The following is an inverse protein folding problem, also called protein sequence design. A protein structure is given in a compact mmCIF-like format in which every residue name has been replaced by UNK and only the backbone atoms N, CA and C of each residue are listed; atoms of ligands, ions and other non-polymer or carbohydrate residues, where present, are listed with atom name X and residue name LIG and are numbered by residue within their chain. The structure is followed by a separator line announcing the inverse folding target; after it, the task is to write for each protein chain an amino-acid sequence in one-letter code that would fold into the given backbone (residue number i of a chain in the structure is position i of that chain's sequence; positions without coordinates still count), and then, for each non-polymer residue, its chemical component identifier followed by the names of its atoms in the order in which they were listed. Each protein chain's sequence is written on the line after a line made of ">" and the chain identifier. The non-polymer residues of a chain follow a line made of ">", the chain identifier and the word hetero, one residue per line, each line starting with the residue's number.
data_IF_371240298812
#
_entry.id   IF_371240298812
#
_cell.length_a   1.000
_cell.length_b   1.000
_cell.length_c   1.000
_cell.angle_alpha   90.00
_cell.angle_beta   90.00
_cell.angle_gamma   90.00
#
_symmetry.space_group_name_H-M   'P 1'
#
loop_
_entity.id
_entity.type
_entity.pdbx_description
1 polymer ?
#
# COMPACT_ATOMS: atom_id res chain seq x y z
N UNK A 1 85.17 53.33 -32.02
CA UNK A 1 85.77 52.78 -31.19
C UNK A 1 84.39 52.79 -29.78
N UNK A 2 83.90 51.64 -30.61
CA UNK A 2 82.19 51.49 -29.36
C UNK A 2 82.40 50.22 -28.55
N UNK A 3 82.17 50.38 -27.23
CA UNK A 3 82.20 49.33 -26.40
C UNK A 3 80.72 48.99 -25.94
N UNK A 4 80.31 48.01 -26.05
CA UNK A 4 78.76 47.29 -26.22
C UNK A 4 78.85 46.77 -24.60
N UNK A 5 77.65 47.30 -23.58
CA UNK A 5 77.56 47.19 -22.43
C UNK A 5 76.03 46.01 -22.47
N UNK A 6 76.71 44.84 -21.86
CA UNK A 6 75.64 44.02 -21.58
C UNK A 6 74.70 44.02 -20.38
N UNK A 7 73.78 44.11 -20.44
CA UNK A 7 72.44 44.33 -19.60
C UNK A 7 72.23 42.55 -19.41
N UNK A 8 72.37 41.78 -18.19
CA UNK A 8 71.74 40.57 -17.79
C UNK A 8 70.20 41.63 -16.99
N UNK A 9 69.13 40.86 -17.56
CA UNK A 9 67.69 41.14 -16.67
C UNK A 9 67.73 39.65 -15.84
N UNK A 10 67.97 39.74 -14.62
CA UNK A 10 67.84 38.69 -13.48
C UNK A 10 65.93 38.41 -13.84
N UNK A 11 65.53 37.14 -14.48
CA UNK A 11 64.49 36.80 -13.94
C UNK A 11 64.27 36.60 -12.54
N UNK A 12 63.13 37.15 -12.07
CA UNK A 12 63.13 36.32 -10.09
C UNK A 12 61.71 35.58 -10.40
N UNK A 13 61.85 34.15 -10.56
CA UNK A 13 60.81 33.13 -10.56
C UNK A 13 59.39 33.22 -9.35
N UNK A 14 58.42 33.83 -8.98
CA UNK A 14 57.56 33.67 -7.77
C UNK A 14 56.89 32.74 -8.13
N UNK A 15 57.13 31.50 -6.93
CA UNK A 15 56.74 30.63 -7.07
C UNK A 15 55.34 30.41 -6.49
N UNK A 16 53.77 30.89 -7.43
CA UNK A 16 52.37 30.25 -7.08
C UNK A 16 52.46 29.06 -6.71
N UNK A 17 52.85 28.83 -5.11
CA UNK A 17 51.98 28.00 -4.99
C UNK A 17 50.78 27.62 -4.86
N UNK A 18 50.36 26.45 -5.90
CA UNK A 18 48.49 25.97 -6.10
C UNK A 18 48.23 25.74 -4.89
N UNK A 19 47.47 25.91 -3.64
CA UNK A 19 46.74 25.60 -2.96
C UNK A 19 45.37 25.12 -3.96
N UNK A 20 45.23 23.92 -4.25
CA UNK A 20 44.08 23.06 -4.64
C UNK A 20 43.02 23.37 -3.16
N UNK A 21 41.91 23.78 -3.19
CA UNK A 21 40.96 23.72 -2.25
C UNK A 21 41.11 22.42 -2.19
N UNK A 22 41.40 21.99 -0.91
CA UNK A 22 40.16 20.67 -0.26
C UNK A 22 39.47 20.85 0.44
N UNK A 23 38.16 20.30 -0.42
CA UNK A 23 37.28 20.41 -0.91
C UNK A 23 36.59 19.67 1.07
N UNK A 24 36.28 19.62 1.82
CA UNK A 24 36.09 19.22 2.92
C UNK A 24 34.69 18.82 2.65
N UNK A 25 35.06 16.95 2.22
CA UNK A 25 33.17 16.45 2.04
C UNK A 25 32.77 16.39 3.79
N UNK A 26 32.06 16.91 4.66
CA UNK A 26 31.17 16.83 5.63
C UNK A 26 30.98 14.78 5.49
N UNK A 27 31.53 15.02 6.89
CA UNK A 27 31.48 13.25 6.92
C UNK A 27 29.68 12.78 6.84
N UNK A 28 29.57 12.15 5.40
CA UNK A 28 28.04 11.41 5.50
C UNK A 28 27.42 10.76 6.64
N UNK A 29 26.84 11.57 7.11
CA UNK A 29 25.70 10.94 8.26
C UNK A 29 25.51 9.57 7.67
N UNK A 30 26.00 8.61 8.42
CA UNK A 30 25.35 7.01 8.55
C UNK A 30 24.40 7.57 8.85
N UNK A 31 23.39 6.76 7.15
CA UNK A 31 22.65 6.20 7.58
C UNK A 31 21.83 5.08 7.63
N UNK A 32 20.92 5.11 9.25
CA UNK A 32 20.66 4.27 9.88
C UNK A 32 19.78 3.25 9.15
N UNK A 33 20.86 2.07 8.82
CA UNK A 33 20.05 0.89 7.81
C UNK A 33 19.04 -0.03 8.63
N UNK A 34 18.98 0.58 9.84
CA UNK A 34 18.23 0.12 10.50
C UNK A 34 16.73 -0.22 10.43
N UNK A 35 16.89 1.44 9.73
CA UNK A 35 14.77 1.86 9.64
C UNK A 35 14.50 1.35 7.88
N UNK A 36 15.94 0.78 7.04
CA UNK A 36 15.45 0.16 6.01
C UNK A 36 14.39 -0.80 5.82
N UNK A 37 13.97 -0.79 4.86
CA UNK A 37 12.98 -1.94 4.40
C UNK A 37 10.91 -1.83 5.04
N UNK A 38 10.30 -2.62 5.39
CA UNK A 38 8.94 -2.69 5.39
C UNK A 38 8.52 -2.31 7.45
N UNK A 39 7.28 -1.40 6.92
CA UNK A 39 7.39 -1.16 8.35
C UNK A 39 5.51 -1.70 8.24
N UNK A 40 4.61 -2.13 9.09
CA UNK A 40 3.52 -2.27 9.57
C UNK A 40 3.39 -0.97 10.99
N UNK A 41 2.31 -0.29 10.51
CA UNK A 41 2.41 1.21 10.96
C UNK A 41 0.77 0.67 12.00
N UNK A 42 0.59 1.31 13.29
CA UNK A 42 -0.65 1.40 14.36
C UNK A 42 -0.83 2.54 14.47
N UNK A 43 -1.99 3.54 14.12
CA UNK A 43 -2.12 4.59 14.72
C UNK A 43 -2.95 4.74 15.67
N UNK A 44 -2.80 5.14 17.12
CA UNK A 44 -3.53 5.35 18.16
C UNK A 44 -4.44 6.61 18.02
N UNK A 45 -5.93 6.26 17.33
CA UNK A 45 -6.76 7.42 17.27
C UNK A 45 -7.53 7.75 18.24
N UNK A 46 -8.43 8.82 18.67
CA UNK A 46 -9.50 8.31 19.47
C UNK A 46 -10.83 7.29 19.41
N UNK A 47 -11.31 7.30 18.13
CA UNK A 47 -11.74 6.20 17.44
C UNK A 47 -11.22 4.78 17.19
N UNK A 48 -10.17 5.08 17.86
CA UNK A 48 -9.42 3.44 18.19
C UNK A 48 -8.25 3.17 17.49
N UNK A 49 -7.59 1.80 17.53
CA UNK A 49 -6.40 1.73 16.20
C UNK A 49 -6.74 1.73 14.90
N UNK A 50 -5.54 2.67 13.87
CA UNK A 50 -6.03 2.81 12.75
C UNK A 50 -4.66 2.18 11.89
N UNK A 51 -4.90 1.25 10.91
CA UNK A 51 -3.60 0.55 10.36
C UNK A 51 -2.69 1.89 9.09
N UNK A 52 -1.42 1.12 8.83
CA UNK A 52 -0.97 2.03 8.15
C UNK A 52 0.57 1.51 7.72
N UNK A 53 0.96 1.65 6.61
CA UNK A 53 2.07 1.35 6.50
C UNK A 53 3.14 1.94 5.68
N UNK A 54 4.79 1.66 5.86
CA UNK A 54 6.15 2.75 5.35
C UNK A 54 6.73 1.99 4.73
N UNK A 55 7.44 2.16 3.60
CA UNK A 55 8.53 1.39 3.28
C UNK A 55 9.80 2.60 3.05
N UNK A 56 10.87 2.29 3.44
CA UNK A 56 12.08 2.89 3.26
C UNK A 56 13.09 2.47 2.56
N UNK A 57 13.52 3.12 1.64
CA UNK A 57 14.56 2.21 1.16
C UNK A 57 15.67 3.21 0.48
N UNK A 58 16.84 2.97 -0.07
CA UNK A 58 18.06 4.05 -0.74
C UNK A 58 17.70 4.56 -1.93
N UNK A 59 17.77 5.71 -1.93
CA UNK A 59 17.95 6.59 -3.29
C UNK A 59 19.39 6.67 -3.86
N UNK A 60 19.76 5.89 -4.18
CA UNK A 60 21.72 6.71 -4.87
C UNK A 60 22.29 6.56 -3.31
N UNK A 61 23.69 7.40 -2.98
CA UNK A 61 24.17 7.08 -1.86
C UNK A 61 23.97 7.16 -0.36
N UNK A 62 22.89 8.69 -0.38
CA UNK A 62 23.34 9.29 0.80
C UNK A 62 21.10 9.75 1.19
N UNK A 63 20.54 9.45 0.32
CA UNK A 63 19.11 9.65 0.24
C UNK A 63 18.16 8.54 0.70
N UNK A 64 17.29 8.85 1.74
CA UNK A 64 16.05 7.98 1.38
C UNK A 64 14.78 8.80 1.04
N UNK A 65 14.36 7.53 0.15
CA UNK A 65 13.01 7.66 -0.04
C UNK A 65 12.34 6.32 0.43
N UNK A 66 10.56 6.50 -0.05
CA UNK A 66 10.20 5.35 0.49
C UNK A 66 8.34 5.73 0.15
N UNK A 67 8.07 5.16 0.30
CA UNK A 67 6.14 5.02 0.12
C UNK A 67 5.10 4.37 1.48
N UNK A 68 4.12 5.79 1.44
CA UNK A 68 3.56 5.34 2.44
C UNK A 68 2.23 5.15 2.08
N UNK A 69 1.52 4.22 3.03
CA UNK A 69 0.00 3.76 2.79
C UNK A 69 -0.71 5.19 4.03
N UNK A 70 -1.60 5.62 4.01
CA UNK A 70 -2.49 6.33 5.24
C UNK A 70 -3.66 5.24 5.72
N UNK A 71 -4.40 6.16 6.57
CA UNK A 71 -5.92 5.01 6.86
C UNK A 71 -6.46 4.66 5.81
N UNK A 72 -6.43 5.82 4.74
CA UNK A 72 -7.02 5.51 3.23
C UNK A 72 -5.69 5.98 2.54
N UNK A 73 -6.74 5.46 0.89
CA UNK A 73 -5.56 5.79 0.05
C UNK A 73 -4.57 5.09 -0.50
N UNK A 74 -3.98 5.65 -2.01
CA UNK A 74 -3.07 4.84 -2.39
C UNK A 74 -1.64 4.76 -1.21
N UNK A 75 -0.68 3.88 -2.41
CA UNK A 75 0.30 3.85 -1.68
C UNK A 75 1.37 5.13 -2.48
N UNK A 76 1.29 6.27 -1.77
CA UNK A 76 2.30 7.67 -2.04
C UNK A 76 3.67 7.65 -1.91
N UNK A 77 4.54 8.22 -2.76
CA UNK A 77 6.04 8.11 -2.90
C UNK A 77 6.29 9.35 -2.00
N UNK A 78 7.42 8.97 -1.09
CA UNK A 78 7.81 9.85 -0.49
C UNK A 78 9.43 10.04 -0.95
N UNK A 79 9.61 11.50 -1.07
CA UNK A 79 10.83 11.60 -2.42
C UNK A 79 11.85 12.39 -1.25
N UNK A 80 11.59 12.48 0.08
CA UNK A 80 12.64 12.17 0.68
C UNK A 80 12.72 12.21 2.07
N UNK A 81 13.45 11.30 2.95
CA UNK A 81 12.84 10.88 4.01
C UNK A 81 14.08 11.27 4.83
N UNK A 82 13.82 12.36 6.00
CA UNK A 82 15.17 12.90 7.09
C UNK A 82 15.74 11.50 7.73
N UNK A 83 16.51 11.23 8.08
CA UNK A 83 17.04 10.35 9.11
C UNK A 83 18.36 10.93 9.75
N UNK A 84 18.51 11.17 10.44
CA UNK A 84 19.53 11.53 11.95
C UNK A 84 19.22 11.03 12.46
N UNK A 85 20.48 9.69 13.02
CA UNK A 85 20.66 8.96 13.85
C UNK A 85 19.68 7.88 14.10
N UNK A 86 18.51 8.11 15.58
CA UNK A 86 17.46 7.09 15.51
C UNK A 86 15.97 7.59 14.58
N UNK A 87 16.44 9.20 14.60
CA UNK A 87 15.23 9.46 13.89
C UNK A 87 15.11 9.98 12.73
N UNK A 88 13.78 9.65 12.31
CA UNK A 88 13.65 9.82 11.06
C UNK A 88 11.69 10.80 10.68
N UNK A 89 12.07 11.59 9.56
CA UNK A 89 10.78 12.52 9.15
C UNK A 89 10.35 12.44 7.83
N UNK A 90 9.46 12.86 7.97
CA UNK A 90 8.99 12.90 6.28
C UNK A 90 7.77 13.64 6.11
N UNK A 91 7.39 14.28 4.74
CA UNK A 91 6.41 15.39 4.86
C UNK A 91 5.69 14.85 3.86
N UNK A 92 4.26 14.46 3.28
CA UNK A 92 4.15 14.39 1.53
C UNK A 92 2.53 15.03 1.70
N UNK A 93 2.04 15.25 0.56
CA UNK A 93 0.73 15.88 -0.20
C UNK A 93 -0.73 15.25 0.72
N UNK A 94 -1.56 15.62 1.35
CA UNK A 94 -2.98 14.93 1.53
C UNK A 94 -3.23 14.41 0.58
N UNK A 95 -4.41 13.22 0.27
CA UNK A 95 -4.45 12.98 -0.53
C UNK A 95 -6.28 12.56 0.09
N UNK A 96 -6.67 11.42 0.73
CA UNK A 96 -8.27 11.63 1.47
C UNK A 96 -8.06 12.18 2.47
N UNK A 97 -7.28 12.64 3.75
CA UNK A 97 -7.63 13.22 5.01
C UNK A 97 -7.61 14.84 5.46
N UNK A 98 -7.96 14.75 5.98
CA UNK A 98 -9.23 16.20 6.25
C UNK A 98 -8.27 17.26 6.29
N UNK A 99 -8.27 18.60 5.83
CA UNK A 99 -7.53 19.30 5.83
C UNK A 99 -7.02 20.07 4.14
N UNK A 100 -6.03 20.60 4.47
CA UNK A 100 -5.47 21.33 2.72
C UNK A 100 -4.17 21.62 3.45
N UNK A 101 -3.25 20.80 4.01
CA UNK A 101 -1.88 20.87 4.13
C UNK A 101 -1.27 19.55 4.02
N UNK A 102 -0.35 18.97 4.39
CA UNK A 102 1.07 17.93 4.39
C UNK A 102 0.50 17.16 5.43
N UNK A 103 0.48 15.92 5.25
CA UNK A 103 0.57 14.75 6.43
C UNK A 103 2.09 15.00 6.79
N UNK A 104 2.17 15.21 7.95
CA UNK A 104 4.26 15.05 8.73
C UNK A 104 3.98 14.00 9.64
N UNK A 105 5.06 13.17 9.32
CA UNK A 105 5.30 11.99 10.24
C UNK A 105 6.71 12.53 10.67
N UNK A 106 6.82 11.90 12.04
CA UNK A 106 8.16 11.77 12.77
C UNK A 106 8.47 10.59 13.94
N UNK A 107 9.30 10.31 14.03
CA UNK A 107 9.67 8.92 14.58
C UNK A 107 11.21 8.48 15.04
N UNK A 108 11.34 7.67 15.51
CA UNK A 108 12.62 7.38 16.21
C UNK A 108 12.76 5.72 16.02
N UNK A 109 13.56 5.00 16.12
CA UNK A 109 13.75 3.75 16.33
C UNK A 109 14.25 3.22 17.77
N UNK A 110 13.05 2.44 18.34
CA UNK A 110 13.24 2.10 19.55
C UNK A 110 13.25 0.06 19.10
N UNK A 111 14.05 -0.43 19.70
CA UNK A 111 14.58 -1.78 19.80
C UNK A 111 13.97 -2.75 18.69
N UNK A 112 14.58 -1.68 17.67
CA UNK A 112 13.63 -3.15 16.56
C UNK A 112 12.36 -2.45 15.93
N UNK A 113 11.75 -1.81 16.08
CA UNK A 113 10.10 -0.83 16.33
C UNK A 113 10.64 0.03 15.78
N UNK A 114 9.61 0.78 14.94
CA UNK A 114 9.54 2.51 15.50
C UNK A 114 8.83 3.02 16.08
N UNK A 115 8.57 3.75 16.54
CA UNK A 115 7.47 4.81 16.97
C UNK A 115 7.56 6.39 17.04
N UNK A 116 6.23 6.93 17.14
CA UNK A 116 6.66 8.60 16.40
C UNK A 116 5.45 9.09 16.80
N UNK A 117 5.15 10.38 16.37
CA UNK A 117 3.67 10.99 16.21
C UNK A 117 3.71 11.39 14.54
N UNK A 118 2.18 11.38 14.22
CA UNK A 118 1.88 11.98 13.05
C UNK A 118 1.09 12.72 12.65
N UNK A 119 1.31 13.84 12.34
CA UNK A 119 0.15 15.27 11.99
C UNK A 119 -0.67 15.30 11.02
N UNK A 120 -1.68 15.39 10.75
CA UNK A 120 -2.68 15.36 9.95
C UNK A 120 -2.80 17.04 9.32
N UNK A 121 -3.09 16.79 8.00
CA UNK A 121 -3.20 18.27 6.97
C UNK A 121 -5.00 19.09 8.22
N UNK A 122 -5.53 18.60 9.15
CA UNK A 122 -6.72 19.31 10.29
C UNK A 122 -5.55 19.83 11.04
N UNK A 123 -4.53 19.38 11.39
CA UNK A 123 -4.00 19.64 12.70
C UNK A 123 -3.71 19.07 13.71
N UNK A 124 -4.15 17.97 13.55
CA UNK A 124 -4.39 17.27 14.95
C UNK A 124 -3.35 15.78 14.63
N UNK A 125 -2.98 15.79 16.02
CA UNK A 125 -2.01 14.69 15.98
C UNK A 125 -2.01 13.58 16.62
N UNK A 126 -1.50 12.46 16.10
CA UNK A 126 -1.68 11.06 16.87
C UNK A 126 -0.20 10.24 16.79
N UNK A 127 -0.33 9.83 18.46
CA UNK A 127 0.76 8.77 18.44
C UNK A 127 0.94 7.84 17.36
N UNK A 128 1.89 6.92 16.81
CA UNK A 128 1.66 5.88 16.30
C UNK A 128 3.26 4.78 16.64
N UNK A 129 3.27 3.31 16.22
CA UNK A 129 3.90 2.79 16.36
C UNK A 129 3.90 1.86 15.57
N UNK A 130 5.10 1.26 15.05
CA UNK A 130 5.75 0.18 13.88
C UNK A 130 6.77 -0.71 14.26
N UNK A 131 5.44 -2.11 13.58
CA UNK A 131 6.99 -3.51 13.54
C UNK A 131 7.44 -3.77 12.40
N UNK A 132 8.46 -4.51 12.02
CA UNK A 132 8.96 -4.80 10.75
C UNK A 132 7.87 -5.38 9.99
N UNK A 133 6.93 -5.36 8.76
CA UNK A 133 6.74 -6.12 8.13
C UNK A 133 7.14 -7.71 7.97
N UNK A 134 6.03 -8.70 8.44
CA UNK A 134 6.53 -10.13 8.17
C UNK A 134 7.20 -10.70 6.84
N UNK A 135 8.42 -11.21 6.57
CA UNK A 135 8.34 -11.75 5.46
C UNK A 135 7.59 -13.02 4.90
N UNK A 136 6.85 -12.38 4.25
CA UNK A 136 5.62 -13.43 3.40
C UNK A 136 5.47 -13.97 2.17
N UNK A 137 7.01 -13.56 1.30
CA UNK A 137 7.26 -14.51 0.17
C UNK A 137 8.16 -15.85 0.34
N UNK A 138 8.40 -16.04 -0.91
CA UNK A 138 8.89 -17.18 -1.56
C UNK A 138 8.24 -18.23 -0.75
N UNK A 139 6.56 -18.74 0.25
CA UNK A 139 5.92 -19.67 0.40
C UNK A 139 6.27 -20.81 -0.59
N UNK A 140 6.06 -22.17 -0.59
CA UNK A 140 5.86 -22.64 -1.47
C UNK A 140 4.60 -23.12 -1.78
N UNK A 141 3.76 -23.43 -2.37
CA UNK A 141 2.27 -23.69 -2.67
C UNK A 141 1.85 -24.48 -2.03
N UNK A 142 0.91 -24.67 -1.23
CA UNK A 142 0.13 -24.89 -0.22
C UNK A 142 -1.20 -26.05 -1.05
N UNK A 143 -0.88 -27.22 -0.14
CA UNK A 143 -2.15 -28.20 -0.46
C UNK A 143 -3.25 -27.55 0.08
N UNK A 144 -3.72 -27.79 -0.85
CA UNK A 144 -5.62 -26.83 -1.02
C UNK A 144 -6.35 -27.44 -0.23
N UNK A 145 -6.99 -27.27 0.64
CA UNK A 145 -8.67 -27.72 1.37
C UNK A 145 -9.76 -27.65 0.71
N UNK A 146 -10.68 -27.89 0.77
CA UNK A 146 -12.19 -28.94 -0.17
C UNK A 146 -12.58 -26.84 -0.01
N UNK A 147 -13.30 -26.15 -1.11
CA UNK A 147 -13.99 -25.39 -1.29
C UNK A 147 -15.15 -25.05 -0.52
N UNK A 148 -15.30 -23.58 -0.17
CA UNK A 148 -16.30 -23.13 1.12
C UNK A 148 -17.10 -22.53 0.15
N UNK A 149 -18.16 -22.32 0.27
CA UNK A 149 -19.01 -21.32 -0.16
C UNK A 149 -19.29 -20.06 0.99
N UNK A 150 -19.60 -19.03 0.39
CA UNK A 150 -18.90 -18.30 1.97
C UNK A 150 -20.99 -17.46 1.61
N UNK A 151 -21.51 -17.26 0.29
CA UNK A 151 -23.06 -17.01 0.54
C UNK A 151 -24.02 -18.15 0.91
N UNK A 152 -25.16 -17.95 1.53
CA UNK A 152 -26.42 -18.46 1.92
C UNK A 152 -27.05 -18.00 0.59
N UNK A 153 -28.51 -19.11 0.93
CA UNK A 153 -29.17 -18.83 -0.43
C UNK A 153 -30.39 -17.20 0.49
N UNK A 154 -30.42 -17.23 2.10
CA UNK A 154 -31.51 -16.15 1.70
C UNK A 154 -30.83 -15.41 3.42
N UNK A 155 -29.79 -15.56 3.92
CA UNK A 155 -29.34 -14.83 5.19
C UNK A 155 -27.45 -14.44 4.92
N UNK A 156 -27.49 -13.63 5.65
CA UNK A 156 -25.60 -12.78 6.04
C UNK A 156 -24.58 -14.47 6.75
N UNK A 157 -25.68 -15.32 7.08
CA UNK A 157 -24.36 -16.68 8.14
C UNK A 157 -23.18 -16.42 7.94
N UNK A 158 -22.60 -15.93 8.60
CA UNK A 158 -20.87 -15.85 8.54
C UNK A 158 -20.31 -14.36 8.11
N UNK A 159 -21.46 -13.74 8.08
CA UNK A 159 -20.94 -12.09 7.68
C UNK A 159 -21.13 -11.25 9.04
N UNK A 160 -20.74 -10.40 9.05
CA UNK A 160 -21.21 -8.78 9.65
C UNK A 160 -20.61 -8.07 9.03
N UNK A 161 -21.78 -6.74 9.44
CA UNK A 161 -21.36 -5.69 8.73
C UNK A 161 -20.38 -4.47 9.58
N UNK A 162 -19.62 -3.91 8.98
CA UNK A 162 -18.03 -3.36 10.03
C UNK A 162 -18.87 -2.16 10.70
N UNK A 163 -19.50 -1.77 10.44
CA UNK A 163 -20.50 -0.37 11.17
C UNK A 163 -21.86 -0.09 11.58
N UNK A 164 -22.18 0.88 12.36
CA UNK A 164 -23.64 0.38 12.62
C UNK A 164 -24.86 0.85 11.93
N UNK A 165 -24.69 1.10 10.36
CA UNK A 165 -25.91 0.78 9.59
C UNK A 165 -25.80 -0.52 8.57
N UNK A 166 -26.11 -1.42 8.16
CA UNK A 166 -26.31 -2.28 7.38
C UNK A 166 -27.15 -2.20 6.22
N UNK A 167 -27.06 -1.83 5.00
CA UNK A 167 -27.24 -1.97 3.52
C UNK A 167 -27.35 -3.44 3.11
N UNK A 168 -26.05 -4.11 3.40
CA UNK A 168 -26.37 -5.46 2.54
C UNK A 168 -27.52 -6.59 2.93
N UNK A 169 -28.44 -6.83 1.84
CA UNK A 169 -28.74 -7.74 1.85
C UNK A 169 -29.29 -8.99 1.19
N UNK A 170 -29.18 -10.40 1.13
CA UNK A 170 -29.36 -11.68 0.29
C UNK A 170 -30.59 -12.13 0.24
N UNK A 171 -30.72 -12.25 -1.21
CA UNK A 171 -31.90 -12.75 -1.73
C UNK A 171 -31.64 -13.93 -2.65
N UNK A 172 -31.96 -14.92 -2.90
CA UNK A 172 -31.94 -16.19 -3.77
C UNK A 172 -30.35 -16.55 -3.92
N UNK A 173 -29.56 -16.27 -2.59
CA UNK A 173 -27.85 -16.61 -3.23
C UNK A 173 -27.54 -15.00 -3.71
N UNK A 174 -28.05 -13.53 -4.33
CA UNK A 174 -27.54 -12.31 -4.89
C UNK A 174 -27.70 -11.58 -3.30
N UNK A 175 -26.53 -11.35 -3.09
CA UNK A 175 -25.96 -10.26 -1.71
C UNK A 175 -26.30 -9.04 -2.50
N UNK A 176 -26.58 -8.21 -2.23
CA UNK A 176 -26.34 -7.09 -2.71
C UNK A 176 -26.29 -5.82 -1.70
N UNK A 177 -25.40 -4.78 -2.20
CA UNK A 177 -25.35 -3.34 -1.20
C UNK A 177 -25.82 -2.40 -2.42
N UNK A 178 -27.01 -1.70 -2.15
CA UNK A 178 -27.43 -1.10 -3.19
C UNK A 178 -27.63 0.50 -2.93
N UNK A 179 -26.94 0.94 -2.17
CA UNK A 179 -26.00 2.50 -1.96
C UNK A 179 -24.57 2.03 -1.10
N UNK A 180 -24.11 3.03 -1.10
CA UNK A 180 -23.16 3.17 -0.14
C UNK A 180 -23.68 3.07 1.32
N UNK A 181 -22.62 2.64 2.21
CA UNK A 181 -23.17 2.47 3.55
C UNK A 181 -22.04 1.40 4.24
N UNK A 182 -22.17 0.85 4.73
CA UNK A 182 -21.00 -0.24 6.18
C UNK A 182 -20.65 -1.37 5.11
N UNK A 183 -19.21 -1.60 4.87
CA UNK A 183 -18.57 -2.64 4.44
C UNK A 183 -18.80 -4.29 5.66
N UNK A 184 -18.95 -5.16 4.18
CA UNK A 184 -18.85 -6.31 5.02
C UNK A 184 -18.02 -7.90 5.24
N UNK A 185 -17.66 -7.73 5.99
CA UNK A 185 -16.56 -9.03 6.69
C UNK A 185 -17.47 -10.57 7.13
N UNK A 186 -16.41 -11.26 6.49
CA UNK A 186 -16.66 -12.63 7.22
C UNK A 186 -15.81 -13.17 8.48
N UNK A 187 -17.03 -13.59 9.38
CA UNK A 187 -16.32 -14.06 10.60
C UNK A 187 -15.39 -14.97 10.69
N UNK A 188 -15.28 -16.01 9.54
CA UNK A 188 -14.13 -16.77 9.43
C UNK A 188 -12.78 -16.01 8.79
N UNK A 189 -11.62 -16.11 9.20
CA UNK A 189 -9.92 -16.10 8.82
C UNK A 189 -9.80 -16.88 8.04
N UNK A 190 -9.06 -16.34 7.07
CA UNK A 190 -7.96 -17.11 6.12
C UNK A 190 -6.66 -16.86 6.10
N UNK A 191 -5.86 -17.79 5.85
CA UNK A 191 -4.61 -17.76 5.65
C UNK A 191 -4.47 -17.38 3.88
N UNK A 192 -3.71 -18.58 3.53
CA UNK A 192 -3.45 -18.61 2.54
C UNK A 192 -4.78 -19.11 1.64
N UNK A 193 -5.08 -18.93 0.43
CA UNK A 193 -6.16 -19.24 -0.28
C UNK A 193 -6.43 -19.02 -1.39
N UNK A 194 -7.53 -19.61 -2.66
CA UNK A 194 -8.14 -19.11 -3.92
C UNK A 194 -9.50 -18.87 -3.60
N UNK A 195 -9.58 -17.87 -4.36
CA UNK A 195 -11.30 -17.37 -4.30
C UNK A 195 -11.94 -16.59 -5.19
N UNK A 196 -12.94 -17.64 -5.63
CA UNK A 196 -13.45 -17.26 -6.65
C UNK A 196 -14.53 -16.06 -6.05
N UNK A 197 -14.92 -15.35 -7.11
CA UNK A 197 -16.44 -14.34 -6.78
C UNK A 197 -16.55 -13.62 -7.92
N UNK A 198 -17.84 -14.15 -7.69
CA UNK A 198 -18.93 -13.05 -8.82
C UNK A 198 -19.46 -11.46 -8.53
N UNK A 199 -19.30 -10.53 -8.85
CA UNK A 199 -20.35 -9.48 -9.29
C UNK A 199 -20.65 -8.37 -10.15
N UNK A 200 -21.00 -7.34 -9.86
CA UNK A 200 -21.76 -6.72 -11.04
C UNK A 200 -21.91 -5.21 -10.24
N UNK A 201 -21.90 -4.42 -11.31
CA UNK A 201 -22.37 -2.35 -10.51
C UNK A 201 -22.82 -1.95 -11.56
N UNK A 202 -23.43 -1.09 -11.40
CA UNK A 202 -23.75 0.12 -12.32
C UNK A 202 -22.70 0.96 -12.59
N UNK A 203 -22.91 1.55 -13.70
CA UNK A 203 -22.20 3.05 -14.67
C UNK A 203 -21.29 3.80 -13.11
N UNK A 204 -20.25 4.08 -13.15
CA UNK A 204 -19.61 4.94 -12.20
C UNK A 204 -19.69 4.67 -11.26
N UNK A 205 -19.86 3.26 -10.45
CA UNK A 205 -19.60 2.73 -9.28
C UNK A 205 -18.16 2.09 -8.46
N UNK A 206 -18.09 2.11 -7.47
CA UNK A 206 -16.63 1.64 -6.97
C UNK A 206 -16.87 0.44 -5.81
N UNK A 207 -16.08 -0.05 -5.32
CA UNK A 207 -16.28 -1.05 -4.04
C UNK A 207 -15.03 -2.03 -4.68
N UNK A 208 -14.36 -3.35 -3.79
CA UNK A 208 -13.21 -4.06 -3.72
C UNK A 208 -13.45 -4.91 -2.63
N UNK A 209 -12.63 -6.06 -3.08
CA UNK A 209 -12.29 -7.52 -2.03
C UNK A 209 -11.13 -7.20 -1.54
N UNK A 210 -11.42 -6.90 -0.47
CA UNK A 210 -10.33 -6.81 0.18
C UNK A 210 -9.65 -8.83 1.14
N UNK A 211 -8.52 -8.96 0.46
CA UNK A 211 -8.15 -10.25 0.81
C UNK A 211 -7.56 -10.09 2.03
N UNK A 212 -8.13 -11.01 3.26
CA UNK A 212 -7.42 -11.17 4.48
C UNK A 212 -7.74 -9.46 5.33
N UNK A 213 -8.71 -8.86 4.67
CA UNK A 213 -8.68 -7.72 5.31
C UNK A 213 -7.74 -6.36 5.18
N UNK A 214 -7.01 -6.75 4.22
CA UNK A 214 -5.66 -5.82 4.28
C UNK A 214 -5.38 -5.83 2.72
N UNK A 215 -5.91 -6.19 1.82
CA UNK A 215 -5.14 -6.16 0.32
C UNK A 215 -6.11 -5.95 -0.73
N UNK A 216 -6.71 -4.76 -0.97
CA UNK A 216 -7.95 -4.42 -2.32
C UNK A 216 -7.74 -4.50 -3.26
N UNK A 217 -8.25 -5.60 -4.08
CA UNK A 217 -8.44 -5.89 -5.65
C UNK A 217 -9.64 -4.98 -5.52
N UNK A 218 -9.33 -3.84 -6.29
CA UNK A 218 -10.24 -3.18 -6.76
C UNK A 218 -11.42 -3.48 -7.74
N UNK A 219 -12.20 -3.04 -7.46
CA UNK A 219 -14.02 -2.94 -8.53
C UNK A 219 -14.23 -1.66 -8.76
N UNK A 220 -14.56 -1.22 -10.09
CA UNK A 220 -14.40 -0.19 -10.54
C UNK A 220 -14.99 -0.15 -11.69
N UNK A 221 -15.88 0.84 -12.42
CA UNK A 221 -16.40 1.01 -13.44
C UNK A 221 -15.06 1.44 -14.80
N UNK A 222 -14.46 0.71 -15.06
CA UNK A 222 -13.41 1.03 -15.59
C UNK A 222 -13.32 0.60 -17.63
N UNK A 223 -14.34 -0.02 -17.66
CA UNK A 223 -14.40 -0.56 -18.61
C UNK A 223 -13.98 0.50 -20.33
N UNK A 224 -12.87 -0.37 -21.20
CA UNK A 224 -12.11 0.67 -21.90
C UNK A 224 -11.32 1.47 -21.65
N UNK A 225 -11.01 1.33 -20.27
CA UNK A 225 -9.82 2.56 -19.98
C UNK A 225 -8.84 2.07 -19.79
N UNK A 226 -7.58 2.72 -19.78
CA UNK A 226 -6.09 2.07 -19.42
C UNK A 226 -5.62 1.70 -18.36
N UNK A 227 -4.83 0.47 -18.29
CA UNK A 227 -4.17 0.16 -16.69
C UNK A 227 -4.10 1.37 -16.17
N UNK A 228 -4.21 1.12 -14.46
CA UNK A 228 -3.24 1.63 -14.11
C UNK A 228 -3.61 0.68 -12.24
N UNK A 229 -2.72 1.41 -10.79
CA UNK A 229 -3.30 0.29 -9.74
C UNK A 229 -3.88 1.30 -9.27
N UNK A 230 -4.78 1.77 -9.34
CA UNK A 230 -6.59 2.25 -8.56
C UNK A 230 -7.29 1.73 -9.58
N UNK A 231 -6.89 1.09 -10.65
CA UNK A 231 -8.66 0.88 -11.48
C UNK A 231 -8.70 -1.13 -11.65
N UNK A 232 -9.72 -0.96 -11.61
CA UNK A 232 -10.52 -2.64 -11.97
C UNK A 232 -9.31 -3.91 -11.73
N UNK A 233 -9.30 -4.80 -11.33
CA UNK A 233 -8.44 -5.90 -10.75
C UNK A 233 -7.07 -5.43 -10.44
N UNK A 234 -6.53 -3.97 -10.13
CA UNK A 234 -5.30 -3.98 -9.52
C UNK A 234 -5.80 -4.08 -8.24
N UNK A 235 -4.41 -4.16 -7.61
CA UNK A 235 -4.09 -4.44 -5.92
C UNK A 235 -3.97 -2.77 -5.48
N UNK A 236 -4.97 -2.16 -5.25
CA UNK A 236 -5.24 -1.12 -4.67
C UNK A 236 -3.98 0.23 -4.31
N UNK A 237 -3.29 0.83 -5.67
CA UNK A 237 -1.94 1.82 -5.01
C UNK A 237 -0.87 1.01 -4.98
N UNK A 238 -0.72 -0.13 -5.53
CA UNK A 238 0.65 -0.41 -5.63
C UNK A 238 0.63 -1.47 -6.75
N UNK A 239 -0.32 -2.20 -7.66
CA UNK A 239 -0.21 -3.40 -8.44
C UNK A 239 -1.34 -2.80 -9.82
N UNK A 240 -0.45 -2.57 -11.10
CA UNK A 240 -1.23 -2.35 -11.89
C UNK A 240 -1.57 -3.39 -12.78
N UNK A 241 -2.96 -4.06 -13.00
CA UNK A 241 -3.28 -5.13 -13.85
C UNK A 241 -2.42 -4.98 -15.11
N UNK A 242 -2.17 -6.14 -16.21
CA UNK A 242 -1.57 -5.83 -17.50
C UNK A 242 -2.47 -5.25 -18.05
N UNK A 243 -3.71 -5.14 -18.62
CA UNK A 243 -5.06 -5.20 -19.57
C UNK A 243 -6.19 -4.83 -18.04
N UNK A 244 -7.01 -3.84 -18.55
CA UNK A 244 -8.70 -3.76 -18.00
C UNK A 244 -8.92 -4.82 -18.83
N UNK A 245 -9.45 -5.80 -18.21
CA UNK A 245 -10.33 -6.77 -18.42
C UNK A 245 -11.84 -6.95 -18.41
N UNK A 246 -12.34 -5.65 -17.93
CA UNK A 246 -13.21 -4.89 -17.29
C UNK A 246 -14.61 -5.62 -18.58
N UNK A 247 -15.88 -5.74 -17.77
CA UNK A 247 -17.03 -5.67 -19.01
C UNK A 247 -17.88 -4.25 -18.80
N UNK A 248 -18.52 -3.96 -19.85
CA UNK A 248 -19.34 -3.22 -19.44
C UNK A 248 -20.50 -3.31 -17.99
N UNK A 249 -20.35 -2.11 -17.56
CA UNK A 249 -21.76 -2.01 -16.17
C UNK A 249 -22.76 -2.58 -16.40
N UNK A 250 -23.22 -2.90 -15.23
CA UNK A 250 -24.32 -3.94 -15.38
C UNK A 250 -23.65 -5.43 -15.65
N UNK A 251 -23.10 -5.71 -16.62
CA UNK A 251 -22.48 -7.23 -16.93
C UNK A 251 -22.11 -7.80 -15.37
N UNK A 252 -22.20 -9.36 -15.33
CA UNK A 252 -21.56 -10.40 -14.47
C UNK A 252 -20.07 -10.09 -14.70
N UNK A 253 -19.03 -10.07 -13.57
CA UNK A 253 -17.49 -9.82 -13.39
C UNK A 253 -17.51 -10.94 -12.87
N UNK A 254 -16.19 -11.61 -12.98
CA UNK A 254 -15.85 -12.56 -12.27
C UNK A 254 -14.07 -12.21 -11.96
N UNK A 255 -13.77 -12.46 -10.64
CA UNK A 255 -12.33 -12.61 -10.12
C UNK A 255 -11.96 -14.08 -9.69
N UNK A 256 -11.06 -14.87 -10.23
CA UNK A 256 -10.39 -15.73 -9.69
C UNK A 256 -9.07 -15.32 -9.28
N UNK A 257 -8.83 -15.06 -7.99
CA UNK A 257 -7.56 -14.84 -7.06
C UNK A 257 -6.75 -15.93 -6.06
N UNK A 258 -5.88 -15.79 -6.33
CA UNK A 258 -5.10 -17.16 -5.87
C UNK A 258 -3.94 -15.77 -4.92
N UNK A 259 -3.96 -15.91 -3.42
CA UNK A 259 -3.07 -15.67 -2.53
C UNK A 259 -2.46 -16.55 -1.70
N UNK A 260 -0.68 -16.24 -1.79
CA UNK A 260 0.03 -16.99 -0.90
C UNK A 260 1.01 -16.51 -0.10
N UNK A 261 1.10 -15.89 0.91
CA UNK A 261 1.93 -14.99 1.81
C UNK A 261 1.74 -13.55 1.12
N UNK A 262 1.91 -13.07 0.26
CA UNK A 262 1.98 -12.01 0.06
C UNK A 262 1.82 -12.06 -1.98
N UNK A 263 1.95 -12.79 -2.33
CA UNK A 263 2.38 -13.24 -3.45
C UNK A 263 0.83 -13.47 -4.28
N UNK A 264 0.54 -12.57 -5.05
CA UNK A 264 -1.05 -12.51 -5.79
C UNK A 264 -1.20 -12.80 -7.26
N UNK A 265 -2.08 -13.48 -7.75
CA UNK A 265 -2.30 -13.52 -8.92
C UNK A 265 -4.07 -13.25 -9.28
N UNK A 266 -4.34 -12.50 -10.24
CA UNK A 266 -5.65 -11.90 -10.20
C UNK A 266 -5.90 -12.97 -12.04
N UNK A 267 -7.13 -12.91 -11.76
CA UNK A 267 -7.92 -13.54 -13.10
C UNK A 267 -9.05 -12.74 -13.16
N UNK A 268 -9.18 -11.82 -13.89
CA UNK A 268 -10.55 -11.04 -14.10
C UNK A 268 -11.10 -11.14 -15.23
N UNK A 269 -12.54 -12.06 -15.59
CA UNK A 269 -13.04 -12.06 -16.69
C UNK A 269 -12.39 -13.27 -17.38
N UNK A 270 -11.54 -14.14 -17.04
CA UNK A 270 -11.38 -15.19 -17.38
C UNK A 270 -9.55 -14.80 -18.43
N UNK A 271 -9.02 -13.70 -18.02
CA UNK A 271 -7.86 -13.17 -18.67
C UNK A 271 -7.30 -13.25 -17.23
N UNK A 272 -5.95 -13.23 -17.25
CA UNK A 272 -4.56 -13.23 -16.04
C UNK A 272 -4.53 -11.96 -16.18
N UNK A 273 -4.63 -10.95 -15.35
CA UNK A 273 -4.21 -9.50 -15.09
C UNK A 273 -3.21 -9.10 -14.16
N UNK A 274 -2.56 -9.88 -13.68
CA UNK A 274 -1.64 -10.29 -12.29
C UNK A 274 -1.10 -11.73 -12.01
N UNK A 275 -0.05 -11.46 -12.62
CA UNK A 275 0.83 -13.22 -12.32
C UNK A 275 1.98 -13.15 -11.35
N UNK A 276 1.52 -13.62 -10.02
CA UNK A 276 2.08 -13.71 -9.27
C UNK A 276 3.53 -12.80 -8.80
N UNK A 277 2.73 -11.83 -8.35
CA UNK A 277 3.31 -10.51 -8.45
C UNK A 277 3.18 -10.05 -6.68
N UNK A 278 4.01 -9.85 -6.20
CA UNK A 278 4.51 -9.50 -4.81
C UNK A 278 3.00 -8.38 -3.77
N UNK A 279 2.63 -8.47 -3.51
CA UNK A 279 2.31 -7.23 -2.53
C UNK A 279 3.11 -6.41 -1.49
N UNK A 280 3.03 -5.61 -1.49
CA UNK A 280 4.07 -4.69 -0.80
C UNK A 280 4.03 -4.65 0.15
N UNK A 281 2.77 -4.24 0.50
CA UNK A 281 2.23 -4.15 2.37
C UNK A 281 0.47 -4.17 2.18
N UNK A 282 0.02 -3.20 3.04
CA UNK A 282 -1.43 -3.28 3.36
C UNK A 282 -2.10 -2.09 2.48
N UNK A 283 -3.25 -2.40 1.66
CA UNK A 283 -4.07 -1.35 1.26
C UNK A 283 -4.75 0.01 2.12
N UNK A 284 -4.89 1.10 1.30
CA UNK A 284 -5.70 1.70 2.37
C UNK A 284 -7.11 1.30 2.22
N UNK A 285 -7.27 1.69 3.58
CA UNK A 285 -9.10 0.94 4.43
C UNK A 285 -8.96 -0.16 4.41
N UNK A 286 -7.89 -0.94 4.97
CA UNK A 286 -7.20 -2.12 5.75
C UNK A 286 -8.17 -2.31 7.15
N UNK A 287 -8.27 -3.11 7.41
CA UNK A 287 -9.06 -3.31 8.66
C UNK A 287 -8.11 -3.25 10.18
N UNK A 288 -6.80 -3.97 9.37
CA UNK A 288 -5.28 -3.90 10.43
C UNK A 288 -4.18 -3.47 9.77
N UNK A 289 -3.32 -3.71 10.70
CA UNK A 289 -2.01 -3.98 10.09
C UNK A 289 -0.89 -5.36 10.26
N UNK A 290 -1.99 -6.25 11.02
CA UNK A 290 -1.41 -7.49 11.14
C UNK A 290 -1.15 -8.30 9.78
N UNK A 291 -0.03 -8.09 9.22
CA UNK A 291 -0.04 -8.89 7.86
C UNK A 291 0.07 -10.24 8.09
N UNK A 292 1.01 -10.91 8.88
CA UNK A 292 1.31 -11.98 9.44
C UNK A 292 0.18 -13.35 9.19
N UNK A 293 -0.57 -12.46 10.18
CA UNK A 293 -1.81 -13.03 10.57
C UNK A 293 -3.20 -13.49 9.58
N UNK A 294 -3.70 -14.94 9.57
CA UNK A 294 -4.83 -15.05 9.11
C UNK A 294 -5.98 -13.52 9.01
N UNK A 295 -6.95 -13.55 8.10
CA UNK A 295 -7.57 -12.18 8.44
C UNK A 295 -8.96 -12.59 7.01
N UNK A 296 -9.80 -12.06 7.82
CA UNK A 296 -11.45 -12.27 6.95
C UNK A 296 -11.23 -11.66 5.58
N UNK A 297 -11.92 -12.27 5.10
CA UNK A 297 -12.33 -11.51 3.47
C UNK A 297 -13.37 -10.48 3.49
N UNK A 298 -12.87 -9.58 3.33
CA UNK A 298 -13.65 -8.05 3.04
C UNK A 298 -14.65 -7.57 2.06
N UNK A 299 -15.75 -7.05 1.65
CA UNK A 299 -16.36 -6.54 0.80
C UNK A 299 -16.60 -5.01 1.22
N UNK A 300 -16.10 -3.78 0.18
CA UNK A 300 -16.16 -2.67 0.50
C UNK A 300 -17.50 -2.58 -0.13
N UNK A 301 -18.71 -1.73 0.72
CA UNK A 301 -19.68 -1.01 0.39
C UNK A 301 -20.28 0.08 0.75
N UNK A 302 -19.32 0.79 1.32
CA UNK A 302 -19.01 2.67 1.57
C UNK A 302 -18.65 3.61 0.22
N UNK A 303 -18.83 2.59 -1.24
CA UNK A 303 -18.87 3.13 -1.99
C UNK A 303 -20.06 3.67 -2.73
N UNK A 304 -20.00 2.55 -3.66
CA UNK A 304 -21.49 2.31 -4.61
C UNK A 304 -21.88 1.32 -4.66
N UNK A 305 -23.39 1.07 -5.42
CA UNK A 305 -24.00 -0.09 -5.39
C UNK A 305 -23.31 -1.62 -6.05
N UNK A 306 -23.38 -2.43 -5.47
CA UNK A 306 -22.68 -3.65 -6.32
C UNK A 306 -23.21 -4.74 -5.64
N UNK A 307 -23.72 -5.94 -6.46
CA UNK A 307 -24.04 -6.92 -6.32
C UNK A 307 -22.98 -7.84 -6.57
N UNK A 308 -23.18 -8.96 -5.78
CA UNK A 308 -22.21 -10.33 -5.70
C UNK A 308 -22.78 -11.60 -5.17
N UNK A 309 -22.54 -12.71 -5.96
CA UNK A 309 -23.07 -14.03 -5.80
C UNK A 309 -22.06 -14.89 -6.39
N UNK A 310 -21.95 -16.10 -5.87
CA UNK A 310 -21.23 -17.15 -6.10
C UNK A 310 -19.49 -16.91 -5.61
N UNK A 311 -19.83 -16.62 -4.28
CA UNK A 311 -18.47 -16.53 -3.48
C UNK A 311 -17.91 -17.56 -2.61
N UNK A 312 -16.60 -18.25 -3.48
CA UNK A 312 -16.50 -19.45 -2.80
C UNK A 312 -14.50 -19.09 -3.03
N UNK A 313 -14.15 -19.64 -1.57
CA UNK A 313 -13.04 -19.66 -1.18
C UNK A 313 -12.20 -21.05 -0.94
N UNK A 314 -11.27 -21.38 -1.31
CA UNK A 314 -10.44 -22.85 -1.29
C UNK A 314 -9.53 -22.60 -0.31
N UNK A 315 -9.25 -22.59 0.84
CA UNK A 315 -8.33 -22.23 1.94
C UNK A 315 -7.04 -23.44 1.90
N UNK A 316 -5.86 -22.93 2.23
CA UNK A 316 -4.38 -24.09 2.14
C UNK A 316 -5.26 -24.87 3.30
N UNK A 317 -4.15 -26.30 3.52
CA UNK A 317 -4.50 -26.72 4.51
C UNK A 317 -3.23 -26.64 5.65
#
# INVERSE_FOLDING_TARGET
>A
MLRNAVLLLGIVASGATNRNPTISVAPSLAVDERMIGRWDITIATPDGEKPSWLEIEHSGRDQMVGRFVGVFGSARPISVIVVNGDSLSFSIPYQWENGNGNLSVRGAAQGGALAGAMTFPDGKTYSWTAVRAPRLDGRPTPAWGAPIRLLHANDLGGWHSSGTTNQWTVVNGLLSSPRSGSNLVTDRKFGDFKLHVEFRYPKESNSGVYLRGRHEVQIQDDFGNPPANDRFSGVYGFISPSVIAARPAGQWQTYDITLIGRMVTVVANGKQVICNQEIPGITGGALDSHEGEPGPLFLQGDHGPVDYRNIVITPAR
#
